data_IF_639100432486
#
_entry.id   IF_639100432486
#
_cell.length_a   1.000
_cell.length_b   1.000
_cell.length_c   1.000
_cell.angle_alpha   90.00
_cell.angle_beta   90.00
_cell.angle_gamma   90.00
#
_symmetry.space_group_name_H-M   'P 1'
#
loop_
_entity.id
_entity.type
_entity.pdbx_description
1 polymer ?
#
# COMPACT_ATOMS: atom_id res chain seq x y z
N UNK A 1 18.87 -28.08 37.24
CA UNK A 1 18.53 -26.85 37.27
C UNK A 1 18.47 -26.13 35.60
N UNK A 2 17.63 -25.80 35.13
CA UNK A 2 17.05 -25.12 33.91
C UNK A 2 16.65 -24.05 33.61
N UNK A 3 17.89 -23.10 33.23
CA UNK A 3 16.85 -21.50 32.92
C UNK A 3 16.64 -21.30 32.11
N UNK A 4 14.85 -21.17 32.50
CA UNK A 4 13.98 -20.48 30.97
C UNK A 4 14.21 -18.94 31.07
N UNK A 5 15.16 -18.96 30.23
CA UNK A 5 15.04 -16.89 29.60
C UNK A 5 13.55 -16.98 29.29
N UNK A 6 12.59 -16.44 29.93
CA UNK A 6 11.20 -15.30 29.52
C UNK A 6 11.91 -14.33 28.31
N UNK A 7 11.24 -15.02 27.03
CA UNK A 7 11.04 -13.81 26.04
C UNK A 7 9.96 -12.83 26.26
N UNK A 8 9.66 -11.68 26.78
CA UNK A 8 9.55 -10.66 27.36
C UNK A 8 8.67 -9.96 25.65
N UNK A 9 7.45 -11.00 25.20
CA UNK A 9 7.12 -10.30 24.26
C UNK A 9 6.70 -8.68 24.21
N UNK A 10 7.28 -7.79 23.72
CA UNK A 10 7.22 -6.06 23.77
C UNK A 10 6.01 -6.33 22.80
N UNK A 11 4.40 -6.08 23.70
CA UNK A 11 2.86 -5.82 23.40
C UNK A 11 2.97 -4.20 22.71
N UNK A 12 3.36 -4.15 21.35
CA UNK A 12 3.38 -3.06 20.31
C UNK A 12 1.91 -2.59 21.52
N UNK A 13 1.78 -1.23 21.75
CA UNK A 13 0.50 -0.48 22.41
C UNK A 13 0.30 0.60 20.95
N UNK A 14 -1.25 -0.36 20.17
CA UNK A 14 -1.78 0.36 19.62
C UNK A 14 -2.43 1.32 20.40
N UNK A 15 -2.11 2.60 20.60
CA UNK A 15 -2.93 4.29 20.81
C UNK A 15 -3.85 4.04 19.85
N UNK A 16 -5.48 3.55 19.90
CA UNK A 16 -6.62 4.16 19.75
C UNK A 16 -6.41 5.86 20.26
N UNK A 17 -6.73 6.60 19.51
CA UNK A 17 -6.82 7.47 19.56
C UNK A 17 -7.97 8.08 19.37
N UNK A 18 -9.47 8.02 20.10
CA UNK A 18 -10.31 8.52 20.64
C UNK A 18 -10.75 9.66 19.11
N UNK A 19 -11.69 9.91 18.86
CA UNK A 19 -12.11 10.38 17.85
C UNK A 19 -12.42 12.08 17.98
N UNK A 20 -11.76 12.63 18.87
CA UNK A 20 -12.07 14.35 19.59
C UNK A 20 -10.51 14.67 18.95
N UNK A 21 -11.14 15.46 18.08
CA UNK A 21 -10.18 16.85 17.19
C UNK A 21 -8.38 17.04 17.87
N UNK A 22 -7.81 16.12 17.59
CA UNK A 22 -6.55 15.87 17.34
C UNK A 22 -6.04 16.46 16.75
N UNK A 23 -5.03 17.83 17.19
CA UNK A 23 -4.79 18.46 15.78
C UNK A 23 -3.69 17.72 15.15
N UNK A 24 -3.72 17.60 13.68
CA UNK A 24 -3.80 16.88 12.56
C UNK A 24 -1.68 17.18 12.16
N UNK A 25 -1.46 18.42 12.34
CA UNK A 25 -0.31 19.17 12.37
C UNK A 25 0.61 18.56 13.52
N UNK A 26 -0.04 18.45 14.63
CA UNK A 26 1.24 17.56 15.32
C UNK A 26 0.91 15.86 15.19
N UNK A 27 0.08 15.09 14.72
CA UNK A 27 0.33 13.71 14.88
C UNK A 27 1.37 13.60 13.05
N UNK A 28 0.98 14.12 11.92
CA UNK A 28 2.01 14.74 10.99
C UNK A 28 3.60 14.79 11.45
N UNK A 29 3.67 15.51 12.37
CA UNK A 29 5.11 15.64 12.79
C UNK A 29 6.08 14.75 13.61
N UNK A 30 4.92 14.29 14.43
CA UNK A 30 5.25 13.14 15.07
C UNK A 30 6.02 11.86 14.14
N UNK A 31 5.01 11.71 13.11
CA UNK A 31 5.23 10.72 12.17
C UNK A 31 6.18 11.30 11.02
N UNK A 32 6.54 12.52 11.01
CA UNK A 32 7.75 12.56 10.21
C UNK A 32 9.14 12.88 10.90
N UNK A 33 9.02 12.78 12.31
CA UNK A 33 10.50 12.36 13.17
C UNK A 33 10.98 10.79 12.65
N UNK A 34 10.19 10.04 12.40
CA UNK A 34 10.33 8.32 12.47
C UNK A 34 11.23 8.67 11.06
N UNK A 35 12.06 7.32 11.72
CA UNK A 35 13.40 7.05 10.58
C UNK A 35 12.89 6.33 9.19
N UNK A 36 11.56 5.58 9.10
CA UNK A 36 11.24 4.61 8.70
C UNK A 36 9.67 4.78 8.05
N UNK A 37 8.88 4.84 6.97
CA UNK A 37 7.83 4.74 7.18
C UNK A 37 7.18 3.67 6.22
N UNK A 38 5.80 3.15 6.31
CA UNK A 38 5.27 2.35 5.49
C UNK A 38 4.23 2.71 5.22
N UNK A 39 3.13 2.31 3.87
CA UNK A 39 1.74 2.81 3.58
C UNK A 39 1.34 1.47 3.14
N UNK A 40 -0.09 1.95 3.45
CA UNK A 40 -1.30 0.82 3.26
C UNK A 40 -1.83 1.39 1.76
N UNK A 41 -1.80 1.06 1.00
CA UNK A 41 -2.80 1.10 -0.88
C UNK A 41 -3.48 -0.04 -1.51
N UNK A 42 -4.21 0.97 -1.69
CA UNK A 42 -4.78 0.06 -2.74
C UNK A 42 -5.21 0.30 -4.74
N UNK A 43 -4.36 -1.60 -4.96
CA UNK A 43 -4.28 -0.76 -5.78
C UNK A 43 -5.12 -2.19 -7.00
N UNK A 44 -5.91 -2.06 -7.78
CA UNK A 44 -6.77 -2.95 -8.47
C UNK A 44 -8.09 -3.91 -7.07
N UNK A 45 -8.20 -2.70 -6.34
CA UNK A 45 -8.90 -3.25 -4.89
C UNK A 45 -8.36 -3.93 -4.11
N UNK A 46 -7.15 -4.51 -4.77
CA UNK A 46 -6.48 -4.92 -3.44
C UNK A 46 -5.73 -4.17 -2.75
N UNK A 47 -5.04 -4.16 -1.63
CA UNK A 47 -4.60 -3.73 -0.25
C UNK A 47 -3.02 -3.92 -0.23
N UNK A 48 -2.24 -3.70 -0.36
CA UNK A 48 -0.69 -4.22 -0.43
C UNK A 48 -0.01 -2.78 1.14
N UNK A 49 0.61 -3.28 1.52
CA UNK A 49 1.98 -3.12 2.08
C UNK A 49 3.15 -2.83 1.71
N UNK A 50 3.38 -1.07 1.48
CA UNK A 50 4.70 -0.95 0.57
C UNK A 50 5.75 -0.08 1.68
N UNK A 51 6.82 -0.07 1.29
CA UNK A 51 7.77 0.49 2.01
C UNK A 51 8.35 1.16 1.15
N UNK A 52 9.12 2.01 1.12
CA UNK A 52 10.23 2.73 0.38
C UNK A 52 11.18 1.66 -0.96
N UNK A 53 11.40 1.85 -1.84
CA UNK A 53 12.19 0.70 -2.84
C UNK A 53 11.52 -0.46 -2.91
N UNK A 54 10.17 -0.70 -2.10
CA UNK A 54 9.50 -2.27 -2.65
C UNK A 54 9.41 -2.86 -4.00
N UNK A 55 9.84 -3.57 -4.76
CA UNK A 55 8.99 -4.26 -6.01
C UNK A 55 8.10 -4.83 -5.77
N UNK A 56 6.58 -4.23 -6.12
CA UNK A 56 5.65 -4.73 -5.97
C UNK A 56 5.12 -5.29 -7.76
N UNK A 57 4.70 -6.94 -7.27
CA UNK A 57 4.09 -7.77 -8.35
C UNK A 57 2.15 -7.47 -8.94
N UNK A 58 1.94 -6.56 -9.38
CA UNK A 58 0.26 -6.20 -9.90
C UNK A 58 -0.44 -7.18 -10.90
N UNK A 59 -1.61 -7.62 -11.00
CA UNK A 59 -1.84 -7.66 -12.41
C UNK A 59 -1.46 -7.12 -13.23
N UNK A 60 -1.67 -7.41 -14.74
CA UNK A 60 -1.21 -6.23 -15.96
C UNK A 60 -1.89 -4.91 -15.67
N UNK A 61 -1.30 -4.10 -15.79
CA UNK A 61 -1.73 -2.75 -15.90
C UNK A 61 -1.88 -2.45 -17.41
N UNK A 62 -3.10 -2.07 -18.46
CA UNK A 62 -3.06 -2.34 -19.42
C UNK A 62 -2.72 -0.53 -20.24
N UNK A 63 -2.76 0.32 -19.35
CA UNK A 63 -2.67 1.72 -20.15
C UNK A 63 -1.60 2.72 -19.42
N UNK A 64 -0.40 1.72 -19.07
CA UNK A 64 0.31 2.35 -18.95
C UNK A 64 1.82 1.50 -19.18
N UNK A 65 3.01 2.43 -19.99
CA UNK A 65 3.98 2.07 -20.29
C UNK A 65 5.25 1.77 -19.44
N UNK A 66 6.30 1.16 -19.80
CA UNK A 66 7.43 0.57 -18.83
C UNK A 66 8.18 2.41 -18.49
N UNK A 67 9.16 2.72 -17.81
CA UNK A 67 9.16 3.94 -17.29
C UNK A 67 8.38 4.87 -16.85
N UNK A 68 7.04 5.00 -17.16
CA UNK A 68 5.85 5.29 -16.64
C UNK A 68 5.91 5.54 -14.85
N UNK A 69 5.32 7.17 -14.60
CA UNK A 69 5.42 6.92 -12.93
C UNK A 69 4.17 7.15 -12.69
N UNK A 70 3.51 6.72 -11.56
CA UNK A 70 2.18 6.25 -11.33
C UNK A 70 1.94 7.15 -10.14
N UNK A 71 0.75 7.83 -9.63
CA UNK A 71 0.51 7.84 -8.01
C UNK A 71 -0.41 7.26 -7.42
N UNK A 72 -0.37 6.89 -6.46
CA UNK A 72 -0.98 6.40 -5.73
C UNK A 72 -2.18 6.83 -4.90
N UNK A 73 -3.46 7.30 -5.75
CA UNK A 73 -4.23 7.77 -4.30
C UNK A 73 -5.00 7.14 -3.55
N UNK A 74 -5.61 6.11 -3.35
CA UNK A 74 -6.06 5.21 -2.23
C UNK A 74 -4.80 4.67 -1.13
N UNK A 75 -4.77 5.83 -0.81
CA UNK A 75 -3.80 5.31 0.85
C UNK A 75 -4.56 5.33 1.95
N UNK A 76 -5.12 3.76 3.05
CA UNK A 76 -5.61 4.02 3.88
C UNK A 76 -5.08 3.97 4.95
N UNK A 77 -3.75 3.84 5.13
CA UNK A 77 -3.00 4.12 6.46
C UNK A 77 -1.30 4.21 5.84
N UNK A 78 -0.88 5.40 6.90
CA UNK A 78 0.33 5.87 6.78
C UNK A 78 1.17 5.45 7.97
N UNK A 79 1.95 4.64 8.37
CA UNK A 79 2.46 4.65 9.61
C UNK A 79 4.03 4.26 9.97
N UNK A 80 4.43 4.75 10.88
CA UNK A 80 5.84 4.19 11.16
C UNK A 80 6.02 3.32 12.79
N UNK A 81 7.27 3.30 12.88
CA UNK A 81 7.49 2.28 14.02
C UNK A 81 6.33 2.24 15.02
N UNK A 82 6.31 3.61 15.57
CA UNK A 82 5.48 4.29 16.84
C UNK A 82 4.11 4.64 16.83
N UNK A 83 4.01 5.30 15.21
CA UNK A 83 2.96 6.31 15.00
C UNK A 83 2.46 5.36 13.93
N UNK A 84 1.01 5.28 14.06
CA UNK A 84 -0.34 5.13 12.75
C UNK A 84 -0.89 5.86 12.48
N UNK A 85 -1.44 6.46 11.15
CA UNK A 85 -2.02 7.88 10.73
C UNK A 85 -3.24 6.68 10.04
N UNK A 86 -4.22 6.38 9.99
CA UNK A 86 -5.79 5.57 9.55
C UNK A 86 -6.62 6.93 8.96
N UNK A 87 -6.38 6.77 7.51
CA UNK A 87 -7.78 7.32 6.95
C UNK A 87 -9.48 6.47 6.66
N UNK A 88 -10.36 7.44 7.02
CA UNK A 88 -11.26 7.13 7.02
C UNK A 88 -12.54 7.94 5.33
N UNK A 89 -12.66 7.29 4.63
CA UNK A 89 -11.72 5.67 4.22
C UNK A 89 -10.50 5.92 3.77
N UNK A 90 -9.58 6.70 3.30
CA UNK A 90 -8.28 7.19 2.87
C UNK A 90 -7.72 8.61 3.12
N UNK A 91 -6.37 8.66 3.18
CA UNK A 91 -5.47 9.07 4.14
C UNK A 91 -5.59 10.56 2.90
N UNK A 92 -5.40 12.06 3.55
CA UNK A 92 -6.07 12.76 2.50
C UNK A 92 -5.13 13.09 1.77
N UNK A 93 -4.88 13.04 -0.27
CA UNK A 93 -3.73 13.53 -0.77
C UNK A 93 -3.04 14.45 -0.63
N UNK A 94 -3.43 15.03 0.01
CA UNK A 94 -2.38 16.27 0.79
C UNK A 94 -1.45 16.06 1.51
N UNK A 95 -1.68 14.85 2.07
CA UNK A 95 -1.25 14.67 3.72
C UNK A 95 0.64 13.44 3.34
N UNK A 96 -0.50 13.23 2.29
CA UNK A 96 1.37 11.75 1.91
C UNK A 96 0.89 11.71 -0.16
N UNK A 97 2.08 11.40 -0.21
CA UNK A 97 2.74 11.38 -1.70
C UNK A 97 3.35 10.48 -1.66
N UNK A 98 2.41 9.46 -2.76
CA UNK A 98 3.59 8.15 -2.90
C UNK A 98 3.82 8.04 -4.67
N UNK A 99 4.82 7.69 -4.96
CA UNK A 99 4.96 7.22 -7.11
C UNK A 99 5.30 5.83 -6.99
N UNK A 100 4.92 5.04 -7.94
CA UNK A 100 5.18 4.05 -8.03
C UNK A 100 5.76 4.00 -9.44
N UNK A 101 7.12 3.67 -10.22
CA UNK A 101 7.32 3.26 -11.00
C UNK A 101 7.46 2.36 -12.14
N UNK A 102 6.56 2.14 -13.11
CA UNK A 102 6.61 0.68 -13.86
C UNK A 102 7.77 0.26 -14.68
N UNK A 103 8.41 -0.80 -13.78
CA UNK A 103 9.44 -1.20 -14.37
C UNK A 103 9.44 -1.96 -15.54
N UNK A 104 8.52 -2.97 -15.45
CA UNK A 104 8.29 -4.09 -16.37
C UNK A 104 7.22 -5.16 -16.50
N UNK A 105 6.43 -4.90 -17.78
CA UNK A 105 5.50 -6.23 -17.84
C UNK A 105 5.82 -7.55 -18.00
N UNK A 106 5.58 -8.72 -16.81
CA UNK A 106 6.10 -10.10 -17.24
C UNK A 106 4.76 -10.56 -17.14
N UNK A 107 4.86 -12.15 -18.11
CA UNK A 107 4.15 -12.98 -17.92
C UNK A 107 4.28 -14.41 -16.45
N UNK A 108 3.41 -14.53 -16.04
CA UNK A 108 2.98 -16.03 -14.89
C UNK A 108 3.79 -17.00 -15.85
N UNK A 109 4.16 -17.98 -15.04
CA UNK A 109 3.83 -19.85 -15.00
C UNK A 109 2.45 -19.74 -16.46
N UNK A 110 3.07 -20.70 -16.98
CA UNK A 110 1.97 -21.38 -18.28
C UNK A 110 0.90 -22.56 -17.24
N UNK A 111 -0.44 -22.28 -17.11
CA UNK A 111 -1.39 -22.88 -15.99
C UNK A 111 -1.86 -23.45 -17.71
N UNK A 112 -1.83 -24.81 -17.37
CA UNK A 112 -2.79 -25.90 -18.52
C UNK A 112 -4.23 -26.13 -17.47
N UNK A 113 -5.34 -25.70 -17.97
CA UNK A 113 -6.11 -26.26 -17.46
C UNK A 113 -7.19 -27.68 -18.61
N UNK A 114 -7.73 -28.43 -18.06
CA UNK A 114 -8.27 -29.58 -18.65
C UNK A 114 -9.26 -29.79 -18.02
N UNK A 115 -10.76 -28.84 -19.18
CA UNK A 115 -11.95 -29.34 -18.54
C UNK A 115 -12.26 -30.23 -19.62
N UNK A 116 -12.98 -31.26 -19.21
CA UNK A 116 -13.58 -32.56 -19.23
C UNK A 116 -15.40 -33.04 -18.83
N UNK A 117 -16.01 -32.97 -19.70
CA UNK A 117 -17.68 -33.66 -19.13
C UNK A 117 -17.73 -34.91 -19.38
N UNK A 118 -17.86 -36.09 -18.00
CA UNK A 118 -18.32 -37.26 -18.35
C UNK A 118 -19.74 -36.89 -19.68
N UNK A 119 -19.08 -38.78 -20.33
CA UNK A 119 -20.84 -39.26 -21.46
C UNK A 119 -21.13 -38.13 -22.31
N UNK A 120 -20.09 -36.82 -22.69
CA UNK A 120 -20.91 -35.58 -23.83
C UNK A 120 -19.78 -35.63 -24.65
N UNK A 121 -18.85 -36.57 -24.71
CA UNK A 121 -17.57 -36.02 -25.65
C UNK A 121 -17.09 -34.37 -25.42
N UNK A 122 -17.16 -33.79 -24.30
CA UNK A 122 -16.80 -32.40 -24.66
C UNK A 122 -15.24 -32.51 -23.78
N UNK A 123 -14.59 -32.37 -24.03
CA UNK A 123 -12.88 -31.97 -23.73
C UNK A 123 -12.26 -30.58 -24.25
N UNK A 124 -11.73 -30.41 -23.49
CA UNK A 124 -11.06 -28.78 -23.98
C UNK A 124 -9.97 -28.57 -23.02
N UNK A 125 -8.70 -28.18 -23.84
CA UNK A 125 -7.07 -27.82 -23.13
C UNK A 125 -7.16 -26.13 -23.16
N UNK A 126 -7.03 -25.43 -22.12
CA UNK A 126 -6.67 -24.20 -22.08
C UNK A 126 -5.34 -23.84 -21.55
N UNK A 127 -4.73 -23.02 -22.34
CA UNK A 127 -3.60 -22.73 -22.21
C UNK A 127 -3.15 -21.52 -21.42
N UNK A 128 -3.14 -20.59 -20.30
CA UNK A 128 -2.85 -19.57 -20.02
C UNK A 128 -1.82 -18.85 -19.08
N UNK A 129 -1.44 -17.84 -19.12
CA UNK A 129 -0.32 -16.84 -19.20
C UNK A 129 -0.69 -16.02 -18.23
N UNK A 130 -0.95 -15.67 -16.96
CA UNK A 130 -1.25 -14.56 -16.92
C UNK A 130 -0.32 -13.27 -16.85
N UNK A 131 -0.91 -12.27 -17.02
CA UNK A 131 0.06 -10.92 -17.51
C UNK A 131 0.55 -10.30 -16.06
N UNK A 132 1.74 -9.99 -15.83
CA UNK A 132 1.70 -9.06 -14.80
C UNK A 132 2.51 -7.81 -15.40
N UNK A 133 2.35 -6.65 -13.97
CA UNK A 133 3.01 -5.58 -13.76
C UNK A 133 4.36 -5.43 -13.09
N UNK A 134 5.39 -4.72 -12.81
CA UNK A 134 6.44 -4.81 -11.23
C UNK A 134 6.30 -3.48 -11.68
N UNK A 135 5.83 -2.74 -10.42
CA UNK A 135 6.54 -1.58 -9.86
C UNK A 135 7.40 -1.28 -8.70
N UNK A 136 8.12 -0.45 -8.93
CA UNK A 136 9.02 0.28 -7.96
C UNK A 136 8.37 1.17 -7.30
N UNK A 137 8.25 0.41 -5.78
CA UNK A 137 7.90 1.99 -5.09
C UNK A 137 9.02 3.17 -4.75
N UNK A 138 8.31 4.43 -4.71
CA UNK A 138 9.21 5.36 -4.42
C UNK A 138 9.08 5.55 -3.15
N UNK A 139 10.22 7.19 -2.81
CA UNK A 139 10.17 7.41 -1.39
C UNK A 139 8.89 7.52 -1.01
N UNK A 140 8.52 7.56 -0.05
CA UNK A 140 7.33 8.30 0.67
C UNK A 140 7.18 9.59 1.57
N UNK A 141 6.06 10.58 0.81
CA UNK A 141 7.05 12.51 1.10
C UNK A 141 5.49 12.15 2.01
N UNK A 142 5.55 12.47 3.17
CA UNK A 142 4.83 13.25 3.90
C UNK A 142 4.54 14.89 3.79
N UNK A 143 3.49 15.39 2.89
CA UNK A 143 3.39 16.95 2.89
C UNK A 143 2.56 17.69 4.30
N UNK A 144 2.47 18.61 4.30
CA UNK A 144 2.29 19.69 5.20
C UNK A 144 0.79 19.55 4.60
N UNK A 145 -0.35 19.64 5.46
CA UNK A 145 -1.54 19.61 4.89
C UNK A 145 -1.41 21.39 5.02
N UNK A 146 -2.55 22.18 3.55
CA UNK A 146 -2.32 23.16 3.63
C UNK A 146 -2.73 23.80 4.75
N UNK A 147 -2.16 25.07 5.33
CA UNK A 147 -2.54 25.88 5.91
C UNK A 147 -4.45 26.56 6.04
N UNK A 148 -5.35 26.18 5.86
CA UNK A 148 -6.52 27.15 5.98
C UNK A 148 -6.06 28.54 6.44
N UNK A 149 -5.47 29.26 5.90
CA UNK A 149 -5.95 30.89 6.03
C UNK A 149 -6.99 31.42 5.87
N UNK A 150 -7.94 30.87 7.27
CA UNK A 150 -9.75 31.75 7.00
C UNK A 150 -9.33 33.20 6.79
N UNK A 151 -9.99 33.49 5.56
CA UNK A 151 -9.87 34.83 5.42
C UNK A 151 -11.21 35.37 5.55
N UNK A 152 -11.29 35.81 7.34
CA UNK A 152 -11.89 36.70 7.87
C UNK A 152 -12.26 37.49 7.31
N UNK A 153 -12.91 38.18 6.09
CA UNK A 153 -13.76 39.33 5.80
C UNK A 153 -14.88 39.60 6.94
N UNK A 154 -13.90 40.71 7.25
CA UNK A 154 -14.88 41.55 7.87
C UNK A 154 -16.06 42.68 7.31
#
# INVERSE_FOLDING_TARGET
MCLVSQLRALCSRSLHIPSSSTNLPSAISLLRSQPSHYVIASLHETRYLLTPKDLLTVPRLRDVSVGDVLRLSKIYELGSRDYTLRGEPFVPPDTVSVHATVVEHTKGKMEEIFKKKRRKGYQKHIRHKQGYTRLRIGPIDILDPPTHQQSISG
#
